data_IF_199931072798
#
_entry.id   IF_199931072798
#
_cell.length_a   1.000
_cell.length_b   1.000
_cell.length_c   1.000
_cell.angle_alpha   90.00
_cell.angle_beta   90.00
_cell.angle_gamma   90.00
#
_symmetry.space_group_name_H-M   'P 1'
#
loop_
_entity.id
_entity.type
_entity.pdbx_description
1 polymer ?
#
# COMPACT_ATOMS: atom_id res chain seq x y z
N UNK A 1 12.65 -0.90 -19.36
CA UNK A 1 12.15 0.18 -18.44
C UNK A 1 10.16 -0.09 -17.69
N UNK A 2 9.57 -0.43 -18.30
CA UNK A 2 8.35 -0.20 -17.99
C UNK A 2 8.00 -1.22 -16.92
N UNK A 3 8.24 -2.41 -16.63
CA UNK A 3 8.49 -3.25 -15.51
C UNK A 3 9.01 -2.27 -14.10
N UNK A 4 9.89 -2.29 -13.97
CA UNK A 4 10.67 -1.11 -13.25
C UNK A 4 9.68 0.11 -12.86
N UNK A 5 9.05 0.51 -13.36
CA UNK A 5 8.92 1.76 -12.98
C UNK A 5 7.03 1.03 -12.32
N UNK A 6 6.52 0.50 -13.00
CA UNK A 6 4.85 -0.27 -12.16
C UNK A 6 5.77 -1.20 -11.28
N UNK A 7 6.24 -1.67 -10.89
CA UNK A 7 6.71 -2.06 -9.58
C UNK A 7 7.24 -1.33 -8.72
N UNK A 8 8.31 0.21 -8.61
CA UNK A 8 8.27 1.52 -8.20
C UNK A 8 6.37 2.29 -7.91
N UNK A 9 5.52 1.71 -9.08
CA UNK A 9 4.62 2.62 -8.56
C UNK A 9 3.82 1.88 -7.24
N UNK A 10 3.26 0.23 -7.63
CA UNK A 10 3.11 -0.69 -6.62
C UNK A 10 4.04 -0.06 -5.45
N UNK A 11 5.16 -0.30 -5.19
CA UNK A 11 5.79 -0.30 -3.92
C UNK A 11 5.62 1.08 -3.50
N UNK A 12 5.64 2.25 -4.21
CA UNK A 12 4.56 3.52 -3.73
C UNK A 12 3.44 3.39 -2.56
N UNK A 13 2.20 2.35 -3.27
CA UNK A 13 1.33 2.22 -2.87
C UNK A 13 1.51 1.14 -1.37
N UNK A 14 2.02 0.72 -1.60
CA UNK A 14 2.45 -0.28 -0.52
C UNK A 14 2.97 0.40 0.61
N UNK A 15 3.89 1.02 0.66
CA UNK A 15 4.68 2.10 1.19
C UNK A 15 5.52 1.21 2.21
N UNK A 16 6.61 0.22 1.43
CA UNK A 16 7.31 0.03 2.75
C UNK A 16 7.90 0.39 4.34
N UNK A 17 8.21 1.56 3.89
CA UNK A 17 8.57 2.64 5.46
C UNK A 17 7.03 2.70 5.94
N UNK A 18 6.28 2.53 5.70
CA UNK A 18 4.61 2.24 7.27
C UNK A 18 5.44 1.41 7.54
N UNK A 19 5.49 0.46 7.11
CA UNK A 19 5.59 -1.13 7.81
C UNK A 19 6.99 -1.81 8.28
N UNK A 20 7.85 -0.70 8.20
CA UNK A 20 9.34 -0.93 9.30
C UNK A 20 9.14 -0.10 10.17
N UNK A 21 8.21 1.06 10.21
CA UNK A 21 7.55 2.00 11.26
C UNK A 21 6.96 1.54 12.23
N UNK A 22 5.69 0.32 11.97
CA UNK A 22 4.91 -0.10 13.01
C UNK A 22 5.52 -1.32 13.47
N UNK A 23 6.12 -2.03 12.79
CA UNK A 23 6.76 -3.07 13.33
C UNK A 23 7.81 -3.01 14.32
N UNK A 24 8.75 -1.02 14.17
CA UNK A 24 9.65 -0.71 15.17
C UNK A 24 8.88 -0.50 16.19
N UNK A 25 7.85 0.08 16.34
CA UNK A 25 6.85 0.38 17.45
C UNK A 25 6.01 -0.25 17.85
N UNK A 26 6.21 -1.95 17.95
CA UNK A 26 5.24 -2.55 18.56
C UNK A 26 6.06 -2.53 20.27
N UNK A 27 5.06 -2.75 20.55
CA UNK A 27 5.07 -3.26 22.11
C UNK A 27 4.15 -4.03 22.79
N UNK A 28 4.71 -5.09 23.26
CA UNK A 28 6.30 -4.99 23.56
C UNK A 28 7.00 -5.65 22.39
N UNK A 29 8.12 -5.39 22.01
CA UNK A 29 8.65 -5.87 21.09
C UNK A 29 8.88 -7.04 20.45
N UNK A 30 8.60 -7.43 19.17
CA UNK A 30 8.64 -8.92 18.78
C UNK A 30 9.77 -9.38 18.75
N UNK A 31 9.87 -10.58 19.20
CA UNK A 31 10.74 -11.22 18.49
C UNK A 31 11.38 -11.63 17.80
N UNK A 32 12.62 -11.94 16.68
CA UNK A 32 12.66 -12.07 15.47
C UNK A 32 11.99 -13.15 14.72
N UNK A 33 11.59 -14.21 15.45
CA UNK A 33 10.67 -15.42 14.77
C UNK A 33 9.05 -14.98 14.71
N UNK A 34 8.77 -13.73 15.81
CA UNK A 34 7.49 -13.58 15.48
C UNK A 34 7.58 -12.46 14.31
N UNK A 35 8.38 -11.79 14.71
CA UNK A 35 8.66 -10.61 13.04
C UNK A 35 8.39 -11.60 12.00
N UNK A 36 9.28 -12.52 11.67
CA UNK A 36 9.04 -13.38 10.66
C UNK A 36 8.02 -14.05 9.97
N UNK A 37 7.42 -14.33 11.14
CA UNK A 37 5.92 -15.07 11.06
C UNK A 37 4.54 -13.79 10.42
N UNK A 38 4.49 -13.18 11.13
CA UNK A 38 3.91 -11.90 11.07
C UNK A 38 4.27 -11.31 9.56
N UNK A 39 5.27 -11.09 9.34
CA UNK A 39 6.12 -10.73 7.73
C UNK A 39 5.16 -11.53 6.68
N UNK A 40 6.02 -12.73 6.85
CA UNK A 40 5.35 -13.88 6.06
C UNK A 40 3.71 -14.01 5.95
N UNK A 41 3.16 -14.32 6.42
CA UNK A 41 1.71 -14.45 6.84
C UNK A 41 1.03 -13.36 6.34
N UNK A 42 1.17 -11.87 6.65
CA UNK A 42 0.85 -10.96 6.29
C UNK A 42 0.88 -10.52 4.82
N UNK A 43 2.15 -10.52 4.16
CA UNK A 43 2.45 -11.14 2.69
C UNK A 43 1.78 -11.72 1.77
N UNK A 44 1.46 -13.22 2.64
CA UNK A 44 0.50 -14.06 1.21
C UNK A 44 -0.79 -13.88 1.73
N UNK A 45 -1.26 -13.07 2.83
CA UNK A 45 -2.63 -12.90 2.78
C UNK A 45 -2.86 -11.35 2.06
N UNK A 46 -2.08 -10.79 1.90
CA UNK A 46 -2.23 -9.38 1.12
C UNK A 46 -2.34 -10.05 -0.37
N UNK A 47 -1.29 -10.76 -0.56
CA UNK A 47 -1.00 -11.65 -2.23
C UNK A 47 -2.19 -12.00 -2.38
N UNK A 48 -2.98 -12.75 -1.64
CA UNK A 48 -4.46 -13.30 -2.21
C UNK A 48 -5.40 -12.38 -2.31
N UNK A 49 -5.54 -11.32 -1.19
CA UNK A 49 -6.75 -10.25 -1.67
C UNK A 49 -6.32 -9.51 -2.86
N UNK A 50 -4.46 -9.37 -3.26
CA UNK A 50 -4.53 -8.51 -4.27
C UNK A 50 -4.98 -9.61 -5.52
N UNK A 51 -4.40 -10.33 -5.44
CA UNK A 51 -4.84 -12.13 -6.76
C UNK A 51 -5.96 -11.67 -7.00
N UNK A 52 -6.79 -12.13 -6.48
CA UNK A 52 -8.49 -11.99 -6.17
C UNK A 52 -9.10 -10.53 -6.48
N UNK A 53 -8.68 -9.61 -6.24
CA UNK A 53 -8.98 -8.35 -6.65
C UNK A 53 -8.60 -7.88 -8.49
N UNK A 54 -7.33 -8.33 -8.86
CA UNK A 54 -6.66 -8.46 -9.85
C UNK A 54 -7.68 -9.24 -10.70
N UNK A 55 -7.97 -10.38 -10.57
CA UNK A 55 -8.76 -11.32 -11.23
C UNK A 55 -9.88 -10.66 -11.60
N UNK A 56 -10.81 -10.40 -10.47
CA UNK A 56 -12.30 -10.55 -10.01
C UNK A 56 -12.47 -9.35 -9.96
N UNK A 57 -12.09 -8.07 -9.61
CA UNK A 57 -12.23 -7.07 -9.28
C UNK A 57 -12.47 -6.00 -10.18
N UNK A 58 -12.92 -6.56 -11.33
CA UNK A 58 -13.18 -5.67 -12.96
C UNK A 58 -14.88 -6.17 -13.16
N UNK A 59 -14.87 -7.21 -12.91
CA UNK A 59 -15.92 -7.84 -12.94
C UNK A 59 -16.79 -7.22 -11.95
N UNK A 60 -16.17 -7.24 -11.08
CA UNK A 60 -17.29 -6.65 -9.43
C UNK A 60 -17.67 -5.31 -9.56
N UNK A 61 -16.48 -4.53 -9.82
CA UNK A 61 -17.19 -3.12 -10.12
C UNK A 61 -18.47 -2.91 -11.42
N UNK A 62 -17.51 -3.13 -12.46
CA UNK A 62 -18.07 -2.73 -13.51
C UNK A 62 -19.59 -4.25 -13.59
N UNK A 63 -20.32 -4.97 -13.66
CA UNK A 63 -20.91 -5.84 -13.66
C UNK A 63 -21.55 -6.05 -12.60
N UNK A 64 -21.43 -5.87 -11.23
CA UNK A 64 -21.93 -5.81 -9.65
C UNK A 64 -22.25 -5.02 -9.60
N UNK A 65 -21.64 -3.88 -9.06
CA UNK A 65 -21.56 -2.65 -8.45
C UNK A 65 -22.33 -1.37 -9.32
N UNK A 66 -21.97 -1.66 -10.46
CA UNK A 66 -22.27 -0.64 -11.70
C UNK A 66 -21.44 0.53 -12.03
N UNK A 67 -20.19 0.59 -11.08
CA UNK A 67 -19.16 1.52 -10.78
C UNK A 67 -18.21 1.47 -11.56
N UNK A 68 -17.81 2.26 -12.44
CA UNK A 68 -16.36 2.73 -13.25
C UNK A 68 -15.29 2.68 -13.08
N UNK A 69 -13.79 2.01 -13.68
CA UNK A 69 -12.79 2.13 -12.70
C UNK A 69 -12.44 3.84 -12.42
N UNK A 70 -12.48 4.42 -12.98
CA UNK A 70 -12.40 5.76 -13.12
C UNK A 70 -12.90 6.73 -11.91
N UNK A 71 -14.23 6.41 -11.40
CA UNK A 71 -14.51 6.33 -10.12
C UNK A 71 -13.45 6.16 -8.80
N UNK A 72 -13.38 4.83 -8.85
CA UNK A 72 -12.77 3.84 -8.12
C UNK A 72 -11.22 4.47 -8.06
N UNK A 73 -10.74 5.04 -9.41
CA UNK A 73 -9.44 5.70 -9.16
C UNK A 73 -9.35 6.78 -8.26
N UNK A 74 -10.74 7.45 -8.53
CA UNK A 74 -10.55 9.11 -7.55
C UNK A 74 -11.31 8.70 -6.30
N UNK A 75 -11.83 7.64 -5.60
CA UNK A 75 -12.18 7.34 -4.39
C UNK A 75 -10.96 6.64 -3.53
N UNK A 76 -10.23 5.90 -4.46
CA UNK A 76 -9.13 5.28 -3.99
C UNK A 76 -7.48 6.25 -3.74
N UNK A 77 -7.52 7.68 -4.75
CA UNK A 77 -7.00 8.20 -5.03
C UNK A 77 -7.06 9.16 -3.58
N UNK A 78 -8.56 9.62 -2.81
CA UNK A 78 -9.01 10.47 -1.92
C UNK A 78 -8.66 9.79 -0.79
N UNK A 79 -9.03 8.51 -0.55
CA UNK A 79 -8.51 7.61 0.68
C UNK A 79 -6.81 7.76 0.86
N UNK A 80 -6.36 7.34 -0.12
CA UNK A 80 -4.83 7.31 0.39
C UNK A 80 -4.03 8.80 0.33
N UNK A 81 -4.88 9.82 -0.14
CA UNK A 81 -4.22 11.37 -0.04
C UNK A 81 -4.25 11.53 1.69
N UNK A 82 -5.64 10.75 1.67
CA UNK A 82 -5.68 11.41 3.79
C UNK A 82 -4.85 10.73 4.56
N UNK A 83 -4.61 9.38 4.04
CA UNK A 83 -3.06 8.51 4.66
C UNK A 83 -1.85 9.15 4.66
N UNK A 84 -2.26 9.73 3.34
CA UNK A 84 -0.51 10.49 3.15
C UNK A 84 -0.48 11.92 3.92
N UNK A 85 -1.52 12.37 3.87
CA UNK A 85 -1.54 13.75 4.50
C UNK A 85 -1.44 13.66 6.21
N UNK A 86 -1.89 12.63 7.01
CA UNK A 86 -1.55 12.13 8.03
C UNK A 86 -0.52 11.75 8.26
N UNK A 87 -0.06 11.27 7.49
CA UNK A 87 2.05 10.71 7.96
C UNK A 87 2.36 12.19 7.77
N UNK A 88 2.37 13.12 6.47
CA UNK A 88 2.96 14.48 6.64
C UNK A 88 3.04 15.26 8.14
N UNK A 89 1.64 15.43 8.18
CA UNK A 89 1.30 16.13 9.17
C UNK A 89 1.50 16.03 10.70
N UNK A 90 0.84 14.70 10.92
CA UNK A 90 1.37 13.80 12.54
C UNK A 90 2.72 13.49 12.62
N UNK A 91 3.84 12.95 11.25
CA UNK A 91 4.71 12.23 11.34
C UNK A 91 4.36 11.44 11.54
N UNK A 92 3.33 10.38 11.74
CA UNK A 92 2.94 8.78 11.84
C UNK A 92 1.64 8.58 10.12
N UNK A 93 1.45 6.95 9.91
CA UNK A 93 0.95 6.90 8.81
C UNK A 93 -0.70 6.27 9.54
N UNK A 94 -0.41 5.63 10.60
CA UNK A 94 -2.03 5.52 11.79
C UNK A 94 -1.84 5.71 13.00
N UNK A 95 -3.16 5.96 13.42
CA UNK A 95 -3.29 6.20 14.97
C UNK A 95 -2.60 4.67 15.54
N UNK A 96 -2.19 5.07 16.93
CA UNK A 96 -1.31 4.79 18.38
C UNK A 96 -2.61 3.62 18.69
N UNK A 97 -3.48 3.05 18.26
CA UNK A 97 -4.67 2.05 18.67
C UNK A 97 -4.32 0.51 18.12
N UNK A 98 -3.61 0.65 17.16
CA UNK A 98 -2.73 -0.34 16.33
C UNK A 98 -1.56 -0.44 17.06
N UNK A 99 -1.00 -0.18 18.36
CA UNK A 99 0.52 -0.28 18.98
C UNK A 99 0.26 -1.14 20.05
N UNK A 100 -0.78 -1.83 20.27
CA UNK A 100 -0.14 -2.92 21.22
C UNK A 100 -0.46 -4.32 20.37
N UNK A 101 0.79 -5.08 20.93
CA UNK A 101 1.12 -6.06 20.29
C UNK A 101 -0.29 -7.13 20.19
N UNK A 102 -0.90 -7.36 21.20
CA UNK A 102 -1.86 -8.27 21.71
C UNK A 102 -2.37 -7.89 20.39
N UNK A 103 -2.90 -6.91 19.73
CA UNK A 103 -4.47 -6.98 19.55
C UNK A 103 -3.85 -6.94 17.31
N UNK A 104 -2.70 -7.27 17.21
CA UNK A 104 -1.54 -7.25 15.71
C UNK A 104 -1.78 -8.63 15.77
N UNK A 105 -3.06 -8.69 14.76
CA UNK A 105 -3.66 -10.36 14.19
C UNK A 105 -2.95 -9.85 12.65
N UNK A 106 -2.83 -10.78 12.35
CA UNK A 106 -2.45 -11.06 10.84
C UNK A 106 -3.37 -10.46 9.78
N UNK A 107 -4.59 -9.58 10.49
CA UNK A 107 -5.44 -9.01 9.50
C UNK A 107 -5.06 -8.11 9.07
N UNK A 108 -4.43 -6.96 10.18
CA UNK A 108 -4.64 -5.45 10.42
C UNK A 108 -3.53 -4.84 9.55
N UNK A 109 -2.46 -5.66 9.50
CA UNK A 109 -0.81 -6.01 8.69
C UNK A 109 -1.29 -6.56 7.14
N UNK A 110 -2.20 -7.24 6.81
CA UNK A 110 -2.16 -7.79 5.56
C UNK A 110 -3.28 -6.76 4.63
N UNK A 111 -3.83 -6.48 5.67
CA UNK A 111 -5.00 -5.08 4.98
C UNK A 111 -5.72 -4.73 6.43
N UNK A 112 -5.52 -3.34 6.29
CA UNK A 112 -5.34 -2.57 5.54
C UNK A 112 -4.35 -2.04 5.19
N UNK A 113 -2.98 -2.46 6.05
CA UNK A 113 -2.17 -1.82 5.34
C UNK A 113 -1.05 -2.27 4.07
N UNK A 114 -0.93 -3.97 3.82
CA UNK A 114 -0.14 -4.05 2.67
C UNK A 114 -1.53 -3.98 1.33
N UNK A 115 -2.62 -4.55 1.34
CA UNK A 115 -3.12 -4.38 0.58
C UNK A 115 -4.62 -3.45 0.84
N UNK A 116 -3.94 -1.81 1.21
CA UNK A 116 -4.34 -0.96 1.42
C UNK A 116 -5.37 -0.46 0.27
N UNK A 117 -6.47 0.36 0.57
CA UNK A 117 -7.45 1.05 -1.04
C UNK A 117 -6.49 1.56 -1.56
N UNK A 118 -5.45 2.24 -1.72
CA UNK A 118 -4.55 2.91 -2.87
C UNK A 118 -4.20 1.57 -3.75
N UNK A 119 -3.38 0.38 -3.06
CA UNK A 119 -3.07 -1.02 -3.50
C UNK A 119 -3.87 -1.68 -4.36
N UNK A 120 -5.17 -1.83 -3.43
CA UNK A 120 -6.07 -3.12 -4.66
C UNK A 120 -7.09 -1.73 -5.47
N UNK A 121 -6.85 -0.60 -5.39
CA UNK A 121 -7.45 0.50 -6.38
C UNK A 121 -6.74 0.25 -7.66
N UNK A 122 -5.24 0.35 -7.17
CA UNK A 122 -3.89 0.24 -8.24
C UNK A 122 -3.72 -0.57 -8.85
N UNK A 123 -4.39 -2.27 -8.20
CA UNK A 123 -4.19 -3.28 -8.65
C UNK A 123 -5.35 -3.45 -9.84
N UNK A 124 -6.49 -3.37 -9.67
CA UNK A 124 -7.74 -3.63 -10.39
C UNK A 124 -7.39 -2.17 -11.24
N UNK A 125 -7.45 -1.09 -11.04
CA UNK A 125 -7.14 -0.27 -12.56
C UNK A 125 -6.07 -0.67 -13.41
N UNK A 126 -4.81 -0.84 -12.68
CA UNK A 126 -3.62 -1.97 -13.50
C UNK A 126 -4.23 -2.58 -14.83
N UNK A 127 -5.02 -3.77 -14.04
CA UNK A 127 -4.86 -5.03 -14.46
C UNK A 127 -6.14 -4.68 -15.90
N UNK A 128 -6.79 -3.75 -15.69
CA UNK A 128 -8.02 -3.50 -16.75
C UNK A 128 -6.89 -2.49 -17.95
N UNK A 129 -6.51 -1.98 -17.73
CA UNK A 129 -5.02 -1.13 -18.59
C UNK A 129 -4.33 -1.93 -19.53
N UNK A 130 -3.69 -2.69 -18.44
CA UNK A 130 -2.19 -3.52 -18.96
C UNK A 130 -2.39 -4.90 -18.48
N UNK A 131 -3.44 -5.57 -18.76
CA UNK A 131 -3.93 -7.27 -18.36
C UNK A 131 -3.71 -7.57 -16.52
N UNK A 132 -4.19 -8.66 -16.52
CA UNK A 132 -4.34 -9.89 -15.42
C UNK A 132 -2.54 -9.81 -15.26
N UNK A 133 -1.96 -10.29 -16.26
CA UNK A 133 -0.64 -11.02 -16.15
C UNK A 133 0.67 -10.29 -15.67
N UNK A 134 0.31 -9.04 -16.42
CA UNK A 134 1.71 -8.23 -16.05
C UNK A 134 1.59 -7.06 -14.82
N UNK A 135 -0.07 -7.16 -14.40
CA UNK A 135 -0.12 -7.03 -12.95
C UNK A 135 0.10 -7.32 -12.00
N UNK A 136 -0.05 -9.25 -11.65
CA UNK A 136 0.15 -9.48 -11.21
C UNK A 136 1.38 -9.91 -10.75
N UNK A 137 2.82 -10.30 -11.75
CA UNK A 137 3.85 -10.05 -11.93
C UNK A 137 4.59 -9.14 -11.32
N UNK A 138 4.30 -7.48 -11.55
CA UNK A 138 4.52 -6.25 -10.87
C UNK A 138 3.95 -6.41 -9.18
N UNK A 139 3.14 -6.55 -9.16
CA UNK A 139 2.77 -6.85 -7.35
C UNK A 139 2.96 -7.53 -6.82
N UNK A 140 3.22 -9.14 -7.19
CA UNK A 140 4.25 -10.02 -7.27
C UNK A 140 5.74 -9.33 -5.96
N UNK A 141 6.69 -8.80 -7.11
CA UNK A 141 7.89 -8.34 -7.12
C UNK A 141 7.56 -7.43 -6.08
N UNK A 142 7.07 -6.21 -5.89
CA UNK A 142 6.53 -5.09 -4.83
C UNK A 142 6.22 -6.01 -3.61
N UNK A 143 5.78 -6.77 -3.35
CA UNK A 143 5.48 -7.80 -2.32
C UNK A 143 6.61 -8.78 -1.88
N UNK A 144 7.32 -9.33 -2.65
CA UNK A 144 8.57 -9.64 -2.23
C UNK A 144 9.99 -8.74 -1.86
N UNK A 145 9.64 -7.32 -2.30
CA UNK A 145 10.85 -6.83 -1.97
C UNK A 145 10.00 -5.89 -0.89
N UNK A 146 9.09 -6.02 -0.25
CA UNK A 146 8.26 -5.15 1.01
C UNK A 146 8.10 -6.27 1.77
N UNK A 147 8.33 -7.53 1.56
CA UNK A 147 8.59 -8.58 2.54
C UNK A 147 10.02 -8.57 3.22
N UNK A 148 10.97 -8.14 2.17
CA UNK A 148 12.72 -8.53 2.42
C UNK A 148 12.48 -7.55 3.06
N UNK A 149 12.75 -6.18 3.01
CA UNK A 149 12.41 -4.87 3.36
C UNK A 149 11.71 -5.39 5.32
N UNK A 150 10.74 -5.87 5.23
CA UNK A 150 9.90 -6.14 6.93
C UNK A 150 11.05 -7.41 7.81
N UNK A 151 11.26 -7.92 6.91
CA UNK A 151 12.36 -9.11 7.34
C UNK A 151 13.20 -8.26 8.05
N UNK A 152 13.88 -7.18 7.50
CA UNK A 152 14.95 -6.52 7.68
C UNK A 152 14.77 -5.10 8.65
N UNK A 153 13.14 -4.99 9.18
CA UNK A 153 12.95 -3.67 9.73
C UNK A 153 13.45 -3.73 10.80
N UNK A 154 13.62 -4.70 12.23
CA UNK A 154 14.11 -4.01 13.51
C UNK A 154 15.78 -3.82 13.09
N UNK A 155 16.94 -4.40 12.08
CA UNK A 155 17.98 -3.31 11.64
C UNK A 155 17.58 -2.15 11.46
N UNK A 156 16.91 -2.05 10.57
CA UNK A 156 16.86 -0.59 9.98
C UNK A 156 16.05 0.34 10.97
N UNK A 157 15.26 -0.17 11.68
CA UNK A 157 14.63 1.13 13.13
C UNK A 157 16.00 1.09 13.55
N UNK A 158 16.66 0.51 14.80
CA UNK A 158 17.67 0.86 15.50
C UNK A 158 18.60 1.63 14.65
N UNK A 159 18.78 1.64 13.48
CA UNK A 159 19.74 2.89 12.83
C UNK A 159 18.74 4.25 12.50
N UNK A 160 17.32 3.63 12.15
CA UNK A 160 16.79 5.28 12.08
C UNK A 160 16.34 5.73 13.34
N UNK A 161 16.31 5.22 14.43
CA UNK A 161 16.54 5.74 16.03
C UNK A 161 17.48 6.12 16.17
N UNK A 162 18.88 5.39 16.09
CA UNK A 162 20.11 6.37 16.36
C UNK A 162 20.38 7.59 15.90
N UNK A 163 20.04 7.64 14.71
CA UNK A 163 20.17 8.88 13.44
C UNK A 163 18.92 9.97 13.48
N UNK A 164 18.08 9.31 14.85
CA UNK A 164 16.80 10.82 15.14
C UNK A 164 16.23 10.94 13.51
N UNK A 165 16.11 10.24 12.51
CA UNK A 165 15.48 10.81 10.73
C UNK A 165 14.26 9.91 11.15
N UNK A 166 13.77 9.70 12.23
CA UNK A 166 12.42 8.54 12.12
C UNK A 166 10.76 9.65 11.55
N UNK A 167 11.04 11.06 12.29
CA UNK A 167 10.04 11.49 11.98
C UNK A 167 10.30 12.28 10.46
N UNK A 168 11.03 13.09 10.34
CA UNK A 168 11.38 13.09 8.43
C UNK A 168 11.06 12.67 7.66
N UNK A 169 11.54 11.28 7.65
CA UNK A 169 11.54 10.18 7.06
C UNK A 169 9.95 9.43 6.24
N UNK A 170 9.13 9.93 7.88
CA UNK A 170 7.80 9.33 7.97
C UNK A 170 6.95 10.93 6.86
N UNK A 171 7.39 11.85 7.22
CA UNK A 171 6.80 12.70 6.37
C UNK A 171 6.78 13.25 5.10
N UNK A 172 8.30 13.33 4.68
CA UNK A 172 8.61 12.51 3.17
C UNK A 172 8.06 11.50 2.35
N UNK A 173 7.97 10.15 2.97
CA UNK A 173 7.36 9.48 2.42
C UNK A 173 5.95 9.37 2.68
N UNK A 174 5.20 9.96 3.33
CA UNK A 174 3.76 10.68 3.25
C UNK A 174 3.97 11.37 1.83
N UNK A 175 4.76 12.63 2.19
CA UNK A 175 4.16 13.20 0.56
C UNK A 175 4.48 12.59 -0.64
N UNK A 176 5.18 11.94 -0.80
CA UNK A 176 5.19 10.63 -1.68
C UNK A 176 4.19 10.16 -2.01
N UNK A 177 3.84 9.41 -1.18
CA UNK A 177 1.81 8.90 -0.92
C UNK A 177 1.16 9.37 -1.42
N UNK A 178 1.00 10.65 -1.03
CA UNK A 178 0.32 11.76 -1.38
C UNK A 178 0.57 12.36 -2.73
N UNK A 179 1.56 12.30 -3.35
CA UNK A 179 1.86 12.76 -4.73
C UNK A 179 1.19 11.60 -5.53
N UNK A 180 1.04 10.71 -5.62
CA UNK A 180 0.49 9.04 -5.75
C UNK A 180 -0.64 9.13 -5.98
N UNK A 181 -1.20 9.41 -4.85
CA UNK A 181 -2.83 9.67 -4.47
C UNK A 181 -3.50 10.99 -5.68
N UNK A 182 -2.97 12.13 -5.52
CA UNK A 182 -3.12 13.34 -6.70
C UNK A 182 -3.39 12.64 -7.60
N UNK A 183 -2.31 12.02 -8.31
CA UNK A 183 -2.33 11.50 -9.58
C UNK A 183 -3.20 10.16 -9.83
N UNK A 184 -3.69 9.65 -9.13
CA UNK A 184 -4.52 8.34 -9.08
C UNK A 184 -5.73 9.64 -9.75
N UNK A 185 -5.93 10.63 -9.02
CA UNK A 185 -7.27 11.43 -8.47
C UNK A 185 -7.44 12.27 -10.40
N UNK A 186 -6.32 12.61 -10.66
CA UNK A 186 -5.88 13.61 -11.88
C UNK A 186 -6.24 12.57 -13.19
N UNK A 187 -6.16 10.64 -12.94
CA UNK A 187 -5.66 9.98 -13.75
C UNK A 187 -7.28 9.17 -14.07
N UNK A 188 -7.94 9.25 -12.99
CA UNK A 188 -9.03 8.95 -12.86
C UNK A 188 -10.26 10.25 -13.66
N UNK A 189 -10.14 11.57 -13.46
CA UNK A 189 -11.01 12.70 -13.59
C UNK A 189 -10.97 12.82 -15.14
N UNK A 190 -9.35 12.76 -15.32
CA UNK A 190 -8.97 12.83 -16.89
C UNK A 190 -9.78 12.25 -17.73
N UNK A 191 -9.72 10.36 -17.40
CA UNK A 191 -10.55 9.38 -18.13
C UNK A 191 -12.30 9.75 -18.19
N UNK A 192 -12.78 10.24 -17.18
CA UNK A 192 -14.27 10.76 -16.91
C UNK A 192 -14.15 11.98 -17.83
N UNK A 193 -13.62 12.76 -18.18
CA UNK A 193 -13.66 13.72 -18.89
C UNK A 193 -13.10 13.31 -20.42
N UNK A 194 -12.92 12.38 -21.13
CA UNK A 194 -12.25 11.91 -21.77
C UNK A 194 -13.42 11.30 -22.49
N UNK A 195 -14.55 11.09 -21.40
CA UNK A 195 -15.04 9.41 -21.61
C UNK A 195 -16.54 10.17 -22.04
N UNK A 196 -16.70 11.55 -21.39
CA UNK A 196 -17.94 12.09 -20.99
C UNK A 196 -17.99 13.87 -21.97
N UNK A 197 -17.07 14.01 -22.52
CA UNK A 197 -16.64 15.27 -23.15
C UNK A 197 -16.25 15.54 -24.57
N UNK A 198 -16.62 13.98 -24.98
CA UNK A 198 -16.12 13.82 -26.91
C UNK A 198 -17.88 13.38 -27.02
#
# INVERSE_FOLDING_TARGET
MLIISNVLYFLALINPASKVFILCTLQPPCSRRELVMLSVRSTVVAFLILLALTICGNFLLRDVFRVDIYSLKVAGGLVLFLIGLTAVRRGRFFEETLARAADISIVPLAAPLIAGPGTMTGAISFASEHGVVLTLLCVTLALIINLVIMLFSGRIGEVLERVHVTGPLIRITGLVVAAVAIQMVLDGLGKWIGVYLR
#
